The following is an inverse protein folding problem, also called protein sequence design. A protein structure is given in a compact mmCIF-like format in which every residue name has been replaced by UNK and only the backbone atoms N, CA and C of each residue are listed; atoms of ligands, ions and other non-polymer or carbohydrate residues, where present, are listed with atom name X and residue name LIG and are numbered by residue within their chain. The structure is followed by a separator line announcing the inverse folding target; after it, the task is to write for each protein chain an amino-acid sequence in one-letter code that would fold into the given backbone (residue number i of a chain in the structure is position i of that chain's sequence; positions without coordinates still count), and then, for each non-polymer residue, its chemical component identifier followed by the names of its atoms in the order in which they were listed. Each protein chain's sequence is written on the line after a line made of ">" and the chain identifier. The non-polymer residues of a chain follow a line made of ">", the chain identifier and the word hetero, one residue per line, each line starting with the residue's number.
data_IF_152403439844
#
_entry.id   IF_152403439844
#
_cell.length_a   1.000
_cell.length_b   1.000
_cell.length_c   1.000
_cell.angle_alpha   90.00
_cell.angle_beta   90.00
_cell.angle_gamma   90.00
#
_symmetry.space_group_name_H-M   'P 1'
#
loop_
_entity.id
_entity.type
_entity.pdbx_description
1 polymer ?
#
# COMPACT_ATOMS: atom_id res chain seq x y z
N UNK A 1 -22.60 -7.98 -20.72
CA UNK A 1 -22.02 -6.78 -19.73
C UNK A 1 -21.08 -5.50 -20.66
N UNK A 2 -22.06 -4.65 -20.42
CA UNK A 2 -20.73 -3.30 -21.28
C UNK A 2 -19.78 -2.83 -20.86
N UNK A 3 -19.50 -2.62 -21.34
CA UNK A 3 -18.14 -1.90 -20.62
C UNK A 3 -18.34 -0.75 -19.96
N UNK A 4 -19.59 0.16 -19.97
CA UNK A 4 -20.20 1.09 -19.13
C UNK A 4 -20.58 1.19 -17.74
N UNK A 5 -21.00 -0.13 -17.86
CA UNK A 5 -21.65 -1.28 -16.59
C UNK A 5 -19.81 -1.32 -15.45
N UNK A 6 -19.61 -1.62 -16.11
CA UNK A 6 -17.99 -1.88 -15.12
C UNK A 6 -17.15 -0.49 -14.83
N UNK A 7 -17.67 0.22 -15.44
CA UNK A 7 -16.56 1.66 -15.21
C UNK A 7 -17.80 2.44 -13.67
N UNK A 8 -19.05 2.35 -14.42
CA UNK A 8 -20.11 3.27 -13.15
C UNK A 8 -20.08 1.94 -12.08
N UNK A 9 -19.56 1.04 -12.09
CA UNK A 9 -19.59 0.08 -10.54
C UNK A 9 -18.01 0.21 -10.00
N UNK A 10 -17.29 0.29 -10.84
CA UNK A 10 -15.60 1.04 -10.51
C UNK A 10 -15.77 2.26 -9.91
N UNK A 11 -16.74 3.14 -10.26
CA UNK A 11 -16.76 4.38 -9.62
C UNK A 11 -17.77 4.52 -8.40
N UNK A 12 -18.72 3.87 -8.53
CA UNK A 12 -19.26 3.47 -7.44
C UNK A 12 -18.88 3.27 -6.05
N UNK A 13 -18.01 1.76 -6.46
CA UNK A 13 -16.82 1.57 -5.24
C UNK A 13 -15.99 2.31 -4.85
N UNK A 14 -15.47 2.90 -5.51
CA UNK A 14 -13.99 3.87 -5.26
C UNK A 14 -15.13 5.01 -4.40
N UNK A 15 -16.42 5.37 -4.90
CA UNK A 15 -16.97 6.72 -3.94
C UNK A 15 -17.30 6.29 -2.69
N UNK A 16 -17.81 4.84 -2.43
CA UNK A 16 -18.33 4.37 -1.16
C UNK A 16 -16.51 4.37 -0.38
N UNK A 17 -15.54 3.60 -0.88
CA UNK A 17 -14.31 3.61 -0.08
C UNK A 17 -13.91 4.89 0.32
N UNK A 18 -13.49 5.96 -0.41
CA UNK A 18 -13.77 7.01 0.30
C UNK A 18 -14.66 7.63 1.41
N UNK A 19 -15.43 6.97 1.04
CA UNK A 19 -16.34 7.90 2.53
C UNK A 19 -16.13 6.81 3.50
N UNK A 20 -16.15 5.76 3.34
CA UNK A 20 -15.76 5.14 4.49
C UNK A 20 -14.41 5.10 5.14
N UNK A 21 -13.51 5.49 4.52
CA UNK A 21 -12.19 5.84 5.07
C UNK A 21 -12.19 7.66 5.64
N UNK A 22 -13.02 8.62 5.02
CA UNK A 22 -13.63 9.58 5.48
C UNK A 22 -14.05 9.37 7.46
N UNK A 23 -14.94 8.33 7.21
CA UNK A 23 -15.95 7.93 8.43
C UNK A 23 -14.64 7.52 9.48
N UNK A 24 -13.87 6.85 8.96
CA UNK A 24 -12.72 6.28 10.92
C UNK A 24 -12.25 7.26 10.87
N UNK A 25 -11.72 8.40 10.22
CA UNK A 25 -11.28 9.94 11.01
C UNK A 25 -9.76 9.28 11.01
N UNK A 26 -9.14 8.48 10.34
CA UNK A 26 -7.99 7.97 10.33
C UNK A 26 -6.32 9.39 9.80
N UNK A 27 -6.88 9.33 8.43
CA UNK A 27 -6.00 10.06 7.84
C UNK A 27 -5.84 11.66 8.42
N UNK A 28 -4.85 12.32 8.16
CA UNK A 28 -3.94 13.51 8.98
C UNK A 28 -4.26 13.35 10.36
N UNK A 29 -4.17 12.40 11.01
CA UNK A 29 -3.96 11.98 12.50
C UNK A 29 -2.58 11.49 12.90
N UNK A 30 -2.45 11.75 14.31
CA UNK A 30 -0.97 12.12 14.91
C UNK A 30 -0.91 10.22 14.61
N UNK A 31 0.46 9.69 15.00
CA UNK A 31 0.96 8.22 15.14
C UNK A 31 0.28 7.68 16.14
N UNK A 32 -0.06 6.34 16.26
CA UNK A 32 -0.35 5.70 17.35
C UNK A 32 0.11 4.30 17.59
N UNK A 33 0.52 3.75 18.55
CA UNK A 33 1.48 2.41 18.72
C UNK A 33 0.74 1.82 18.14
N UNK A 34 -0.03 1.05 17.75
CA UNK A 34 -0.67 0.00 17.35
C UNK A 34 -0.48 0.06 16.07
N UNK A 35 -0.54 1.03 15.15
CA UNK A 35 -0.14 1.04 13.67
C UNK A 35 1.63 1.22 13.49
N UNK A 36 1.97 1.74 14.27
CA UNK A 36 3.66 1.87 14.21
C UNK A 36 4.03 0.22 14.70
N UNK A 37 3.45 -0.06 15.55
CA UNK A 37 3.86 -2.04 15.80
C UNK A 37 3.30 -2.86 14.29
N UNK A 38 2.25 -2.56 13.95
CA UNK A 38 2.38 -3.28 12.69
C UNK A 38 3.12 -3.08 11.97
N UNK A 39 3.70 -1.88 11.25
CA UNK A 39 4.59 -1.75 10.92
C UNK A 39 6.56 -2.38 10.82
N UNK A 40 6.38 -2.48 12.28
CA UNK A 40 7.71 -3.02 13.02
C UNK A 40 7.25 -4.48 12.54
N UNK A 41 6.38 -5.03 13.06
CA UNK A 41 6.14 -6.20 12.65
C UNK A 41 6.17 -6.82 10.89
N UNK A 42 6.03 -6.02 10.03
CA UNK A 42 6.41 -5.92 8.71
C UNK A 42 7.50 -6.40 8.44
N UNK A 43 8.47 -5.00 8.82
CA UNK A 43 9.81 -5.30 8.78
C UNK A 43 10.66 -6.03 9.41
N UNK A 44 10.11 -7.17 10.27
CA UNK A 44 11.00 -7.92 10.67
C UNK A 44 10.30 -9.46 10.30
N UNK A 45 8.94 -9.39 9.81
CA UNK A 45 8.59 -10.45 8.79
C UNK A 45 9.38 -10.31 7.24
N UNK A 46 9.92 -9.40 6.74
CA UNK A 46 10.01 -9.50 5.56
C UNK A 46 11.56 -8.56 5.35
N UNK A 47 12.43 -8.40 6.40
CA UNK A 47 13.71 -7.79 6.83
C UNK A 47 13.66 -6.76 5.68
N UNK A 48 13.12 -5.90 5.90
CA UNK A 48 13.51 -4.63 4.61
C UNK A 48 13.35 -3.65 5.24
N UNK A 49 14.32 -2.62 4.85
CA UNK A 49 14.70 -1.26 5.32
C UNK A 49 13.32 -0.11 5.56
N UNK A 50 12.50 -0.47 5.00
CA UNK A 50 11.07 0.21 4.93
C UNK A 50 9.97 -0.97 5.02
N UNK A 51 9.05 0.25 6.14
CA UNK A 51 7.64 -0.83 6.12
C UNK A 51 7.00 0.55 6.55
N UNK A 52 5.44 0.64 5.90
CA UNK A 52 4.31 1.46 6.11
C UNK A 52 3.28 1.09 5.93
N UNK A 53 2.10 1.68 7.16
CA UNK A 53 1.03 1.45 7.13
C UNK A 53 0.31 2.77 6.20
N UNK A 54 -0.05 2.69 4.63
CA UNK A 54 -0.28 2.94 3.79
C UNK A 54 -2.14 3.64 3.73
N UNK A 55 -2.39 4.49 3.93
CA UNK A 55 -4.14 4.97 3.49
C UNK A 55 -3.88 5.51 2.00
N UNK A 56 -4.92 5.18 1.38
CA UNK A 56 -5.05 5.19 -0.27
C UNK A 56 -6.06 6.40 0.24
N UNK A 57 -5.83 7.69 -0.33
CA UNK A 57 -7.09 8.60 0.02
C UNK A 57 -7.29 9.09 -1.40
N UNK A 58 -8.00 10.17 -1.84
CA UNK A 58 -8.08 10.41 -3.54
C UNK A 58 -7.47 10.68 -4.23
N UNK A 59 -6.26 11.89 -4.22
CA UNK A 59 -5.28 12.40 -4.24
C UNK A 59 -4.04 11.73 -3.76
N UNK A 60 -3.63 11.08 -2.90
CA UNK A 60 -2.69 10.91 -2.37
C UNK A 60 -3.00 9.36 -1.33
N UNK A 61 -1.58 8.87 -1.28
CA UNK A 61 -1.54 7.55 -0.33
C UNK A 61 -1.07 8.29 1.25
N UNK A 62 -1.34 8.11 2.00
CA UNK A 62 -0.96 9.12 3.66
C UNK A 62 -0.31 7.89 4.33
N UNK A 63 0.83 7.93 5.29
CA UNK A 63 0.88 6.72 6.22
C UNK A 63 0.60 7.40 7.31
N UNK A 64 -0.10 6.44 7.47
CA UNK A 64 -0.24 6.43 9.49
C UNK A 64 0.88 5.82 10.22
N UNK A 65 1.34 5.01 9.10
CA UNK A 65 3.17 4.90 10.21
C UNK A 65 4.18 4.38 9.26
N UNK A 66 5.18 4.94 9.50
CA UNK A 66 6.46 5.04 8.87
C UNK A 66 7.85 5.20 9.31
N UNK A 67 8.00 3.80 8.86
CA UNK A 67 9.59 3.03 9.29
C UNK A 67 10.49 3.47 7.96
N UNK A 68 11.80 4.11 8.14
CA UNK A 68 12.20 3.99 6.98
C UNK A 68 12.53 5.10 5.89
N UNK A 69 11.59 5.94 5.75
CA UNK A 69 11.43 7.35 5.12
C UNK A 69 11.28 8.34 5.63
N UNK A 70 11.69 8.88 6.38
CA UNK A 70 12.27 9.89 7.50
C UNK A 70 12.20 11.33 6.50
N UNK A 71 10.94 12.04 7.22
CA UNK A 71 10.67 13.06 6.56
C UNK A 71 9.59 13.30 5.27
N UNK A 72 8.87 12.05 5.13
CA UNK A 72 8.03 12.13 4.15
C UNK A 72 6.90 11.62 4.45
N UNK A 73 5.58 12.02 4.47
CA UNK A 73 4.44 11.60 5.04
C UNK A 73 3.21 11.73 4.31
N UNK A 74 3.51 11.55 2.71
CA UNK A 74 2.73 11.52 1.49
C UNK A 74 3.28 11.29 0.13
N UNK A 75 2.46 10.68 -0.49
CA UNK A 75 2.66 10.75 -1.73
C UNK A 75 1.61 10.66 -2.85
N UNK A 76 1.75 10.97 -3.63
CA UNK A 76 0.71 11.53 -4.45
C UNK A 76 -0.08 9.81 -5.14
N UNK A 77 -1.27 10.03 -5.31
CA UNK A 77 -1.90 8.70 -5.46
C UNK A 77 -1.22 8.00 -6.26
N UNK A 78 -1.52 8.71 -8.05
CA UNK A 78 -0.87 8.11 -9.22
C UNK A 78 0.59 7.77 -9.25
N UNK A 79 1.59 7.84 -8.32
CA UNK A 79 2.78 6.95 -7.95
C UNK A 79 2.45 6.20 -6.88
N UNK A 80 1.53 5.70 -6.10
CA UNK A 80 1.23 4.67 -5.11
C UNK A 80 1.37 3.29 -5.86
N UNK A 81 2.30 2.34 -5.03
CA UNK A 81 2.04 1.07 -5.65
C UNK A 81 0.50 0.70 -4.81
N UNK A 82 0.59 0.85 -3.66
CA UNK A 82 -0.45 0.94 -2.72
C UNK A 82 -1.85 0.49 -3.67
N UNK A 83 -1.87 1.85 -4.30
CA UNK A 83 -3.45 2.23 -5.37
C UNK A 83 -3.63 1.17 -6.51
N UNK A 84 -2.67 0.13 -6.92
CA UNK A 84 -2.73 -1.04 -7.13
C UNK A 84 -3.16 -2.24 -6.45
N UNK A 85 -2.50 -2.35 -5.26
CA UNK A 85 -2.87 -3.31 -4.00
C UNK A 85 -4.31 -3.18 -3.62
N UNK A 86 -4.84 -2.63 -3.69
CA UNK A 86 -5.92 -1.66 -3.15
C UNK A 86 -7.05 -2.71 -3.98
N UNK A 87 -6.57 -2.75 -5.55
CA UNK A 87 -7.63 -3.49 -6.56
C UNK A 87 -8.15 -5.09 -6.26
N UNK A 88 -7.42 -5.85 -5.33
CA UNK A 88 -7.67 -7.46 -4.96
C UNK A 88 -7.20 -7.08 -3.92
N UNK A 89 -7.47 -8.74 -3.43
CA UNK A 89 -7.42 -8.91 -1.99
C UNK A 89 -6.19 -9.41 -1.15
N UNK A 90 -5.45 -9.99 -2.26
CA UNK A 90 -4.33 -10.69 -1.96
C UNK A 90 -3.01 -9.86 -2.22
N UNK A 91 -1.99 -10.32 -1.72
CA UNK A 91 -0.59 -9.38 -1.02
C UNK A 91 -0.17 -9.41 -2.83
N UNK A 92 0.43 -8.37 -2.97
CA UNK A 92 0.71 -7.94 -4.39
C UNK A 92 2.24 -7.57 -4.33
N UNK A 93 3.15 -8.69 -4.94
CA UNK A 93 4.38 -8.58 -4.45
C UNK A 93 5.20 -8.06 -6.15
N UNK A 94 6.08 -7.04 -5.83
CA UNK A 94 6.95 -6.78 -7.33
C UNK A 94 8.02 -6.80 -7.06
N UNK A 95 9.17 -7.73 -7.46
CA UNK A 95 10.26 -7.98 -7.14
C UNK A 95 11.72 -7.48 -7.49
N UNK A 96 11.37 -6.58 -8.51
CA UNK A 96 11.98 -5.91 -9.50
C UNK A 96 11.65 -4.56 -10.35
N UNK A 97 10.93 -3.60 -9.20
CA UNK A 97 10.61 -2.46 -9.87
C UNK A 97 10.84 -1.86 -11.17
N UNK A 98 12.15 -1.86 -11.44
CA UNK A 98 12.72 -1.05 -12.84
C UNK A 98 12.51 -2.24 -14.01
N UNK A 99 12.06 -3.36 -13.51
CA UNK A 99 11.86 -4.19 -14.72
C UNK A 99 10.18 -4.43 -15.15
N UNK A 100 9.21 -4.22 -13.89
CA UNK A 100 7.73 -4.31 -14.12
C UNK A 100 7.78 -2.71 -14.81
N UNK A 101 6.36 -3.72 -16.09
CA UNK A 101 5.81 -2.84 -17.42
C UNK A 101 4.96 -1.45 -16.17
N UNK A 102 4.64 -1.92 -14.91
CA UNK A 102 3.71 -0.64 -14.30
C UNK A 102 4.14 0.09 -14.09
N UNK A 103 5.76 0.01 -13.58
CA UNK A 103 6.41 0.80 -12.36
C UNK A 103 7.80 0.96 -13.12
N UNK A 104 8.19 0.62 -13.98
CA UNK A 104 9.58 1.02 -14.45
C UNK A 104 9.81 2.75 -14.92
N UNK A 105 8.92 3.15 -14.93
CA UNK A 105 9.08 4.93 -15.42
C UNK A 105 8.40 5.80 -13.51
N UNK A 106 8.02 4.94 -12.69
CA UNK A 106 7.71 5.87 -12.07
C UNK A 106 8.91 6.35 -11.22
N UNK A 107 8.41 7.30 -10.79
CA UNK A 107 9.13 8.32 -9.98
C UNK A 107 9.76 7.73 -8.93
N UNK A 108 8.98 7.34 -8.15
CA UNK A 108 9.51 6.73 -6.83
C UNK A 108 10.20 5.48 -7.24
N UNK A 109 10.59 4.93 -8.30
CA UNK A 109 11.57 4.07 -8.93
C UNK A 109 12.70 4.74 -9.28
N UNK A 110 12.34 5.54 -10.48
CA UNK A 110 13.34 6.23 -10.92
C UNK A 110 14.36 7.32 -10.00
N UNK A 111 13.73 7.69 -9.22
CA UNK A 111 14.03 9.14 -8.89
C UNK A 111 14.41 8.22 -7.15
N UNK A 112 14.59 9.17 -5.71
CA UNK A 112 14.38 8.57 -4.75
C UNK A 112 13.08 8.60 -3.88
N UNK A 113 13.00 7.46 -3.39
CA UNK A 113 13.80 6.79 -2.58
C UNK A 113 14.33 5.64 -3.74
N UNK A 114 14.08 5.48 -4.81
CA UNK A 114 14.60 4.06 -5.68
C UNK A 114 13.85 2.68 -5.48
N UNK A 115 12.54 2.83 -5.26
CA UNK A 115 12.05 1.57 -4.99
C UNK A 115 12.87 0.20 -5.88
N UNK A 116 12.74 -0.67 -5.84
CA UNK A 116 13.10 -1.60 -6.60
C UNK A 116 12.25 -3.19 -6.30
N UNK A 117 12.46 -3.14 -4.84
CA UNK A 117 11.00 -4.59 -4.23
C UNK A 117 9.63 -3.41 -3.39
N UNK A 118 8.70 -4.02 -3.92
CA UNK A 118 7.51 -4.02 -2.88
C UNK A 118 6.64 -5.16 -2.58
N UNK A 119 5.94 -5.12 -1.55
CA UNK A 119 5.16 -5.98 -1.26
C UNK A 119 3.68 -5.33 -0.25
N UNK A 120 2.66 -5.30 -0.67
CA UNK A 120 1.80 -5.12 -0.04
C UNK A 120 0.79 -5.81 0.38
N UNK A 121 -0.23 -6.00 1.31
CA UNK A 121 -1.28 -6.67 1.75
C UNK A 121 -2.53 -5.32 2.14
N UNK A 122 -3.55 -5.52 1.26
CA UNK A 122 -4.90 -4.80 1.80
C UNK A 122 -5.12 -5.03 2.71
N UNK A 123 -5.52 -3.82 3.36
CA UNK A 123 -6.26 -3.29 4.83
C UNK A 123 -7.82 -3.34 4.48
N UNK A 124 -8.20 -4.54 4.68
CA UNK A 124 -9.90 -5.06 4.42
C UNK A 124 -10.67 -4.70 5.68
N UNK A 125 -11.65 -4.21 5.34
CA UNK A 125 -12.79 -3.55 6.76
C UNK A 125 -13.63 -5.38 6.19
N UNK A 126 -14.41 -5.18 7.76
CA UNK A 126 -15.72 -6.30 7.39
C UNK A 126 -16.55 -6.17 6.40
N UNK A 127 -16.66 -4.90 5.82
CA UNK A 127 -17.57 -5.03 4.73
C UNK A 127 -16.99 -5.13 3.47
N UNK A 128 -15.37 -5.55 3.29
CA UNK A 128 -15.02 -5.84 1.93
C UNK A 128 -14.52 -4.76 1.48
N UNK A 129 -14.35 -3.18 1.92
CA UNK A 129 -13.43 -1.93 1.57
C UNK A 129 -12.12 -2.22 1.64
N UNK A 130 -11.21 -1.84 1.11
CA UNK A 130 -10.04 -1.88 0.97
C UNK A 130 -9.43 -0.10 1.07
N UNK A 131 -8.82 0.01 2.14
CA UNK A 131 -8.65 1.42 2.86
C UNK A 131 -6.89 1.84 2.98
N UNK A 132 -6.45 0.48 2.58
CA UNK A 132 -4.80 0.75 2.29
C UNK A 132 -4.07 -0.09 2.33
N UNK A 133 -2.84 -0.12 2.53
CA UNK A 133 -2.18 -0.97 2.54
C UNK A 133 -0.82 -1.39 4.04
N UNK A 134 -0.74 -2.43 4.65
CA UNK A 134 0.62 -2.88 5.16
C UNK A 134 1.73 -3.29 4.15
N UNK A 135 2.37 -2.41 3.81
CA UNK A 135 3.69 -2.78 2.93
C UNK A 135 5.11 -2.87 3.17
N UNK A 136 5.49 -3.51 2.59
CA UNK A 136 7.55 -2.97 2.78
C UNK A 136 8.08 -2.61 1.35
N UNK A 137 9.03 -2.42 1.52
CA UNK A 137 9.76 -1.59 0.63
C UNK A 137 11.42 -1.97 0.29
N UNK A 138 12.11 -2.57 -0.37
CA UNK A 138 13.46 -2.42 -0.21
C UNK A 138 14.21 -1.43 -1.23
N UNK A 139 15.24 -1.04 -1.91
CA UNK A 139 16.31 -0.72 -3.02
C UNK A 139 17.11 -1.62 -3.49
N UNK A 140 17.00 -3.05 -3.30
CA UNK A 140 17.25 -3.98 -3.46
C UNK A 140 15.99 -4.87 -4.45
N UNK A 141 16.43 -4.94 -5.32
CA UNK A 141 15.59 -6.17 -6.23
C UNK A 141 16.04 -8.27 -5.07
N UNK A 142 14.17 -8.49 -4.65
CA UNK A 142 14.67 -9.75 -3.83
C UNK A 142 12.61 -10.59 -4.57
N UNK A 143 12.70 -11.23 -3.05
CA UNK A 143 11.43 -12.04 -3.43
C UNK A 143 11.43 -12.64 -1.92
N UNK A 144 10.16 -12.59 -1.32
CA UNK A 144 9.97 -13.18 -0.08
C UNK A 144 9.51 -14.52 -0.30
N UNK A 145 9.37 -15.47 0.94
CA UNK A 145 9.03 -16.85 1.04
C UNK A 145 7.53 -16.94 1.23
N UNK A 146 6.40 -17.60 0.20
CA UNK A 146 5.28 -17.77 0.59
C UNK A 146 4.63 -17.68 2.18
N UNK A 147 5.69 -18.24 3.14
CA UNK A 147 5.30 -18.28 4.51
C UNK A 147 5.04 -16.60 4.81
N UNK A 148 6.60 -16.22 4.29
CA UNK A 148 6.09 -14.24 4.65
C UNK A 148 5.43 -13.33 3.93
N UNK A 149 5.12 -13.77 2.75
CA UNK A 149 4.19 -13.67 2.11
C UNK A 149 2.54 -13.37 3.09
N UNK A 150 2.58 -14.84 3.45
CA UNK A 150 1.09 -14.72 4.13
C UNK A 150 1.30 -14.43 5.42
N UNK A 151 1.95 -14.13 6.30
CA UNK A 151 2.17 -13.16 7.48
C UNK A 151 1.66 -11.96 7.13
N UNK A 152 2.44 -11.02 6.16
CA UNK A 152 2.05 -9.99 5.60
C UNK A 152 0.76 -10.00 6.12
N UNK A 153 0.01 -10.56 5.41
CA UNK A 153 -1.35 -10.87 4.65
C UNK A 153 -2.63 -10.95 5.87
N UNK A 154 -2.44 -11.12 7.27
CA UNK A 154 -2.35 -11.84 8.29
C UNK A 154 -2.54 -10.66 9.20
N UNK A 155 -1.10 -9.94 8.41
CA UNK A 155 -1.07 -8.43 9.71
C UNK A 155 -2.33 -7.51 9.31
N UNK A 156 -2.58 -6.89 7.76
CA UNK A 156 -3.19 -6.22 7.57
C UNK A 156 -4.52 -6.45 7.18
#
# INVERSE_FOLDING_TARGET
>A
MNQCDTVVSSASSEAQRLARLALLQVVDTAAEPFFDALAAAAQAIAGTPIALVSLVDERRQWWKANIGLPGVSETPRELAFCAYTIQGDAVMEVRDAPADPRFHDNALVTDAPGIRYYAGAPIVLPDGLRMGTVCVIDQRARALEPAQLQALQQLA
#
